data_IF_425364413085
#
_entry.id   IF_425364413085
#
_cell.length_a   1.000
_cell.length_b   1.000
_cell.length_c   1.000
_cell.angle_alpha   90.00
_cell.angle_beta   90.00
_cell.angle_gamma   90.00
#
_symmetry.space_group_name_H-M   'P 1'
#
loop_
_entity.id
_entity.type
_entity.pdbx_description
1 polymer ?
#
# COMPACT_ATOMS: atom_id res chain seq x y z
N UNK A 1 -5.49 32.37 10.06
CA UNK A 1 -6.34 31.45 9.65
C UNK A 1 -6.06 30.01 10.62
N UNK A 2 -6.99 29.65 11.28
CA UNK A 2 -7.31 28.26 12.32
C UNK A 2 -7.72 27.09 11.47
N UNK A 3 -6.53 26.66 10.47
CA UNK A 3 -6.85 25.43 9.95
C UNK A 3 -7.50 24.17 10.83
N UNK A 4 -8.10 23.39 10.56
CA UNK A 4 -9.29 23.02 12.16
C UNK A 4 -8.32 21.47 12.15
N UNK A 5 -8.71 21.56 13.72
CA UNK A 5 -8.05 20.26 14.36
C UNK A 5 -8.97 18.54 13.96
N UNK A 6 -10.54 18.79 13.20
CA UNK A 6 -10.94 17.88 12.85
C UNK A 6 -10.28 17.45 11.54
N UNK A 7 -9.51 17.93 10.71
CA UNK A 7 -8.93 16.79 9.75
C UNK A 7 -7.61 15.49 10.20
N UNK A 8 -6.95 16.21 11.25
CA UNK A 8 -6.16 15.29 11.96
C UNK A 8 -6.74 14.19 12.86
N UNK A 9 -7.70 14.72 13.93
CA UNK A 9 -8.56 13.62 13.75
C UNK A 9 -9.37 12.34 12.97
N UNK A 10 -9.55 12.62 12.08
CA UNK A 10 -9.83 11.76 10.73
C UNK A 10 -8.90 11.17 10.70
N UNK A 11 -7.65 11.53 10.08
CA UNK A 11 -6.69 10.32 9.97
C UNK A 11 -6.02 9.62 11.28
N UNK A 12 -6.34 10.38 12.43
CA UNK A 12 -5.73 9.20 13.88
C UNK A 12 -6.48 8.22 13.92
N UNK A 13 -8.19 8.34 13.59
CA UNK A 13 -9.34 7.78 13.86
C UNK A 13 -9.07 6.40 12.53
N UNK A 14 -8.65 6.68 11.12
CA UNK A 14 -8.55 5.89 10.21
C UNK A 14 -7.40 4.75 10.72
N UNK A 15 -6.16 5.36 11.00
CA UNK A 15 -5.46 4.57 11.48
C UNK A 15 -5.56 3.84 12.71
N UNK A 16 -6.52 4.04 13.99
CA UNK A 16 -6.64 3.41 14.98
C UNK A 16 -7.45 2.26 14.27
N UNK A 17 -8.53 2.66 13.51
CA UNK A 17 -9.38 1.75 12.96
C UNK A 17 -8.80 0.63 12.29
N UNK A 18 -7.53 1.17 11.41
CA UNK A 18 -7.13 -0.43 10.29
C UNK A 18 -6.15 -1.28 11.93
N UNK A 19 -5.11 -0.79 12.97
CA UNK A 19 -4.94 -1.32 14.00
C UNK A 19 -5.93 -1.80 14.28
N UNK A 20 -6.88 -1.95 15.15
CA UNK A 20 -8.01 -2.29 15.69
C UNK A 20 -8.19 -3.79 14.63
N UNK A 21 -8.75 -3.71 13.74
CA UNK A 21 -9.27 -4.82 12.71
C UNK A 21 -7.83 -6.13 12.89
N UNK A 22 -6.96 -5.37 12.31
CA UNK A 22 -4.91 -6.74 12.27
C UNK A 22 -5.27 -6.66 13.52
N UNK A 23 -5.52 -5.95 14.70
CA UNK A 23 -4.86 -6.78 15.90
C UNK A 23 -5.93 -7.82 15.99
N UNK A 24 -7.14 -7.54 16.06
CA UNK A 24 -8.13 -8.34 16.26
C UNK A 24 -8.05 -9.25 15.48
N UNK A 25 -7.70 -9.59 13.87
CA UNK A 25 -7.23 -10.54 13.24
C UNK A 25 -6.30 -11.10 14.03
N UNK A 26 -4.89 -10.48 14.33
CA UNK A 26 -4.26 -11.43 14.37
C UNK A 26 -4.36 -12.35 15.68
N UNK A 27 -5.30 -11.74 16.51
CA UNK A 27 -5.35 -11.96 18.27
C UNK A 27 -6.05 -13.80 17.62
N UNK A 28 -7.77 -13.12 16.70
CA UNK A 28 -8.04 -14.61 15.94
C UNK A 28 -7.07 -15.59 15.89
N UNK A 29 -6.49 -15.33 14.99
CA UNK A 29 -5.49 -16.26 14.16
C UNK A 29 -4.20 -17.29 15.21
N UNK A 30 -3.89 -16.50 16.29
CA UNK A 30 -3.11 -16.74 17.19
C UNK A 30 -4.02 -17.54 18.05
N UNK A 31 -5.12 -17.42 18.65
CA UNK A 31 -5.80 -18.30 19.22
C UNK A 31 -6.08 -19.30 18.70
N UNK A 32 -6.84 -19.22 17.41
CA UNK A 32 -7.17 -20.62 16.70
C UNK A 32 -6.10 -21.70 16.21
N UNK A 33 -5.25 -21.14 16.30
CA UNK A 33 -3.85 -21.69 15.94
C UNK A 33 -3.88 -22.10 14.08
N UNK A 34 -4.65 -20.91 13.05
CA UNK A 34 -5.19 -21.12 12.19
C UNK A 34 -3.63 -20.85 10.93
N UNK A 35 -3.56 -22.49 10.27
CA UNK A 35 -2.59 -23.35 9.36
C UNK A 35 -3.31 -22.37 7.61
N UNK A 36 -4.77 -22.48 7.55
CA UNK A 36 -5.28 -22.46 6.50
C UNK A 36 -4.91 -20.80 6.36
N UNK A 37 -4.38 -20.54 4.64
CA UNK A 37 -4.18 -19.27 4.48
C UNK A 37 -5.15 -18.37 4.32
N UNK A 38 -6.67 -18.38 3.99
CA UNK A 38 -7.35 -17.52 3.92
C UNK A 38 -8.36 -17.13 5.54
N UNK A 39 -8.19 -18.61 6.31
CA UNK A 39 -9.02 -18.52 7.48
C UNK A 39 -7.95 -17.86 8.47
N UNK A 40 -6.72 -17.14 8.59
CA UNK A 40 -5.47 -16.68 9.03
C UNK A 40 -6.25 -14.96 8.65
N UNK A 41 -7.01 -14.58 7.75
CA UNK A 41 -7.36 -13.01 7.34
C UNK A 41 -8.81 -13.05 7.74
N UNK A 42 -9.41 -14.05 8.07
CA UNK A 42 -10.92 -13.98 8.32
C UNK A 42 -11.63 -12.91 9.58
N UNK A 43 -10.86 -12.69 9.91
CA UNK A 43 -11.24 -11.66 11.22
C UNK A 43 -10.77 -10.01 10.72
N UNK A 44 -10.25 -9.51 8.92
CA UNK A 44 -10.38 -8.64 8.45
C UNK A 44 -11.64 -8.54 7.25
N UNK A 45 -12.42 -9.84 6.64
CA UNK A 45 -13.51 -10.22 6.01
C UNK A 45 -14.06 -8.88 6.57
N UNK A 46 -14.92 -8.56 7.65
CA UNK A 46 -16.33 -7.91 7.99
C UNK A 46 -15.48 -6.21 7.28
N UNK A 47 -14.10 -6.24 7.66
CA UNK A 47 -13.78 -4.51 7.17
C UNK A 47 -13.76 -4.31 5.74
N UNK A 48 -13.27 -5.41 4.99
CA UNK A 48 -13.33 -5.36 3.86
C UNK A 48 -14.80 -5.21 3.10
N UNK A 49 -15.41 -5.52 3.40
CA UNK A 49 -16.63 -6.01 3.17
C UNK A 49 -17.21 -4.20 3.67
N UNK A 50 -17.48 -3.68 5.00
CA UNK A 50 -17.71 -2.41 4.81
C UNK A 50 -17.03 -1.33 4.10
N UNK A 51 -15.89 -1.40 3.82
CA UNK A 51 -14.93 -0.56 3.12
C UNK A 51 -15.87 -0.19 1.46
N UNK A 52 -16.12 -1.95 1.34
CA UNK A 52 -16.68 -2.26 -0.27
C UNK A 52 -18.21 -1.19 0.24
N UNK A 53 -19.26 -1.97 0.66
CA UNK A 53 -20.70 -1.55 1.08
C UNK A 53 -20.07 0.11 0.80
N UNK A 54 -19.39 0.93 1.56
CA UNK A 54 -19.15 2.36 1.46
C UNK A 54 -18.53 2.83 0.20
N UNK A 55 -17.98 2.05 -0.60
CA UNK A 55 -17.35 3.08 -1.78
C UNK A 55 -18.94 2.54 -2.57
N UNK A 56 -19.77 1.30 -2.17
CA UNK A 56 -20.47 1.51 -3.57
C UNK A 56 -21.76 2.05 -3.69
N UNK A 57 -22.30 2.57 -1.88
CA UNK A 57 -22.68 4.23 -1.83
C UNK A 57 -22.27 4.59 -2.47
N UNK A 58 -20.57 5.11 -2.30
CA UNK A 58 -20.39 6.51 -2.72
C UNK A 58 -20.28 6.60 -4.16
N UNK A 59 -20.31 5.74 -4.91
CA UNK A 59 -20.08 5.20 -5.94
C UNK A 59 -20.56 6.70 -7.01
N UNK A 60 -21.44 7.58 -6.92
CA UNK A 60 -21.53 8.47 -7.08
C UNK A 60 -20.56 10.09 -7.18
N UNK A 61 -19.92 9.86 -6.10
CA UNK A 61 -18.51 10.89 -5.54
C UNK A 61 -17.81 11.25 -6.53
N UNK A 62 -17.34 11.78 -7.04
CA UNK A 62 -15.93 12.05 -8.17
C UNK A 62 -14.81 11.62 -8.40
N UNK A 63 -14.75 11.66 -6.70
CA UNK A 63 -13.18 11.53 -6.05
C UNK A 63 -13.20 9.18 -6.00
N UNK A 64 -14.37 8.56 -6.04
CA UNK A 64 -14.64 7.52 -5.72
C UNK A 64 -14.60 6.80 -6.98
N UNK A 65 -15.30 7.92 -8.72
CA UNK A 65 -15.14 7.41 -9.58
C UNK A 65 -13.83 6.97 -9.95
N UNK A 66 -13.05 8.06 -10.11
CA UNK A 66 -11.43 8.08 -10.29
C UNK A 66 -10.62 6.88 -9.56
N UNK A 67 -11.29 6.22 -8.25
CA UNK A 67 -10.49 5.15 -7.82
C UNK A 67 -10.76 3.96 -8.24
N UNK A 68 -11.43 3.94 -9.64
CA UNK A 68 -11.10 2.41 -10.48
C UNK A 68 -10.94 2.96 -12.24
N UNK A 69 -10.80 4.27 -12.29
CA UNK A 69 -10.45 4.74 -13.83
C UNK A 69 -9.24 4.30 -14.09
N UNK A 70 -9.00 3.34 -15.19
CA UNK A 70 -7.79 3.48 -16.57
C UNK A 70 -6.34 2.80 -16.06
N UNK A 71 -5.96 1.40 -16.33
CA UNK A 71 -5.10 1.07 -17.24
C UNK A 71 -5.22 1.81 -18.19
N UNK A 72 -4.14 3.34 -18.21
CA UNK A 72 -3.78 3.40 -19.50
C UNK A 72 -2.60 2.85 -20.42
N UNK A 73 -2.44 2.58 -21.68
CA UNK A 73 -1.52 1.01 -22.43
C UNK A 73 -0.29 2.50 -22.35
N UNK A 74 -0.19 3.93 -22.23
CA UNK A 74 0.84 4.99 -21.53
C UNK A 74 1.57 5.02 -20.25
N UNK A 75 0.92 4.32 -19.84
CA UNK A 75 0.98 4.19 -18.32
C UNK A 75 1.80 3.02 -17.88
N UNK A 76 1.96 1.93 -18.57
CA UNK A 76 2.68 0.73 -18.35
C UNK A 76 4.01 0.69 -18.14
N UNK A 77 4.75 1.94 -18.39
CA UNK A 77 6.26 1.79 -18.34
C UNK A 77 5.95 1.90 -16.63
N UNK A 78 5.03 2.39 -16.04
CA UNK A 78 5.54 2.87 -14.87
C UNK A 78 5.49 1.76 -13.87
N UNK A 79 4.90 0.43 -14.17
CA UNK A 79 4.98 -1.53 -13.47
C UNK A 79 6.51 -1.31 -13.78
N UNK A 80 7.10 -1.15 -15.10
CA UNK A 80 8.49 -1.81 -14.79
C UNK A 80 9.25 -1.50 -13.99
N UNK A 81 9.55 -0.58 -12.97
CA UNK A 81 11.03 -0.78 -11.60
C UNK A 81 10.28 -1.85 -10.93
N UNK A 82 8.48 -1.80 -10.55
CA UNK A 82 8.00 -2.36 -9.91
C UNK A 82 7.77 -4.22 -10.42
N UNK A 83 8.04 -4.10 -11.42
CA UNK A 83 7.86 -5.65 -11.87
C UNK A 83 9.33 -6.27 -11.30
N UNK A 84 10.43 -5.47 -12.04
CA UNK A 84 11.80 -5.98 -11.89
C UNK A 84 11.90 -5.68 -10.06
N UNK A 85 11.39 -5.17 -9.21
CA UNK A 85 11.00 -5.51 -7.57
C UNK A 85 10.28 -6.74 -7.45
N UNK A 86 9.36 -7.18 -8.10
CA UNK A 86 8.59 -8.69 -7.64
C UNK A 86 9.75 -9.51 -8.24
N UNK A 87 10.42 -9.66 -9.25
CA UNK A 87 11.24 -10.34 -9.93
C UNK A 87 12.90 -10.63 -8.67
N UNK A 88 13.31 -9.91 -8.79
CA UNK A 88 14.11 -9.85 -7.63
C UNK A 88 13.88 -10.07 -6.34
N UNK A 89 12.87 -10.28 -5.75
CA UNK A 89 12.01 -10.65 -4.64
C UNK A 89 11.68 -12.27 -4.78
N UNK A 90 11.51 -12.52 -6.03
CA UNK A 90 11.32 -14.02 -6.17
C UNK A 90 12.66 -14.61 -6.54
N UNK A 91 13.59 -14.07 -7.10
CA UNK A 91 14.54 -14.51 -7.09
C UNK A 91 15.52 -14.56 -5.62
N UNK A 92 15.58 -13.33 -5.21
CA UNK A 92 16.31 -13.07 -3.65
C UNK A 92 15.48 -14.13 -2.61
N UNK A 93 14.51 -14.63 -2.78
CA UNK A 93 13.86 -15.73 -2.00
C UNK A 93 13.48 -16.79 -2.36
N UNK A 94 14.69 -17.17 -2.90
CA UNK A 94 15.18 -18.61 -3.79
C UNK A 94 13.27 -19.40 -4.67
N UNK A 95 12.80 -18.62 -5.08
CA UNK A 95 11.39 -19.10 -6.03
C UNK A 95 10.59 -18.89 -5.17
N UNK A 96 9.55 -19.93 -6.28
CA UNK A 96 8.23 -19.90 -4.95
C UNK A 96 8.37 -21.65 -5.17
N UNK A 97 7.89 -21.44 -3.40
CA UNK A 97 7.36 -23.05 -3.03
C UNK A 97 6.69 -23.68 -3.59
N UNK A 98 7.04 -25.09 -3.72
CA UNK A 98 6.71 -26.35 -4.09
C UNK A 98 4.43 -26.21 -3.44
N UNK A 99 3.89 -26.00 -3.73
CA UNK A 99 2.74 -26.22 -3.22
C UNK A 99 1.39 -26.04 -3.79
N UNK A 100 -0.01 -26.51 -3.70
CA UNK A 100 -0.71 -26.96 -4.15
C UNK A 100 -1.46 -25.51 -4.69
N UNK A 101 -2.06 -25.75 -6.61
CA UNK A 101 -2.63 -24.52 -7.41
C UNK A 101 -4.01 -24.24 -6.16
N UNK A 102 -4.91 -25.07 -5.26
CA UNK A 102 -5.83 -24.06 -4.43
C UNK A 102 -5.24 -23.31 -2.90
N UNK A 103 -3.88 -23.57 -2.69
CA UNK A 103 -2.78 -22.46 -1.70
C UNK A 103 -2.55 -21.63 -2.17
N UNK A 104 -2.18 -21.50 -3.89
CA UNK A 104 -1.85 -20.31 -4.26
C UNK A 104 -2.58 -19.45 -4.60
N UNK A 105 -3.95 -20.14 -4.94
CA UNK A 105 -4.94 -19.09 -5.58
C UNK A 105 -5.94 -18.46 -4.04
N UNK A 106 -5.61 -19.21 -2.92
CA UNK A 106 -6.14 -18.63 -1.68
C UNK A 106 -5.70 -17.66 -1.04
N UNK A 107 -4.12 -17.74 -1.48
CA UNK A 107 -3.28 -16.72 -0.59
C UNK A 107 -3.22 -15.44 -1.69
N UNK A 108 -3.36 -15.69 -2.86
CA UNK A 108 -3.58 -14.84 -4.03
C UNK A 108 -5.08 -14.25 -3.94
N UNK A 109 -5.98 -14.30 -3.69
CA UNK A 109 -7.06 -13.88 -3.44
C UNK A 109 -7.18 -13.07 -2.37
N UNK A 110 -6.80 -13.89 -1.25
CA UNK A 110 -6.66 -13.27 0.11
C UNK A 110 -6.13 -11.98 0.20
N UNK A 111 -4.51 -12.35 -0.06
CA UNK A 111 -3.87 -10.63 -0.34
C UNK A 111 -4.18 -9.81 -1.23
N UNK A 112 -4.93 -10.13 -2.14
CA UNK A 112 -5.59 -8.99 -3.04
C UNK A 112 -6.66 -8.39 -2.83
N UNK A 113 -7.38 -9.17 -2.37
CA UNK A 113 -8.79 -8.93 -2.12
C UNK A 113 -9.32 -8.47 -0.61
N UNK A 114 -8.28 -8.84 0.22
CA UNK A 114 -8.56 -9.04 1.75
C UNK A 114 -7.89 -7.51 2.18
N UNK A 115 -6.36 -8.08 2.27
CA UNK A 115 -5.29 -7.33 2.53
C UNK A 115 -4.86 -6.42 1.92
N UNK A 116 -4.59 -6.36 0.62
CA UNK A 116 -4.12 -4.80 -0.05
C UNK A 116 -5.30 -3.96 -0.30
N UNK A 117 -6.81 -4.66 -0.29
CA UNK A 117 -7.48 -3.92 -0.66
C UNK A 117 -8.14 -2.68 0.35
N UNK A 118 -7.68 -3.62 1.66
CA UNK A 118 -8.35 -2.97 2.58
C UNK A 118 -6.63 -1.33 3.27
N UNK A 119 -5.72 -1.78 3.02
CA UNK A 119 -4.37 -1.13 3.32
C UNK A 119 -4.87 -0.07 2.50
N UNK A 120 -4.89 -0.37 1.08
CA UNK A 120 -4.59 1.16 -0.10
C UNK A 120 -5.77 1.81 0.06
N UNK A 121 -6.97 0.86 0.31
CA UNK A 121 -8.05 2.14 0.72
C UNK A 121 -8.45 2.83 1.35
N UNK A 122 -7.38 2.78 2.70
CA UNK A 122 -7.43 2.91 3.60
C UNK A 122 -6.40 4.37 3.82
N UNK A 123 -5.17 4.04 3.56
CA UNK A 123 -3.93 4.96 3.27
C UNK A 123 -4.08 5.62 1.95
N UNK A 124 -4.40 5.40 0.50
CA UNK A 124 -4.23 5.61 -0.91
C UNK A 124 -5.67 6.25 -1.18
N UNK A 125 -6.72 5.76 -0.79
CA UNK A 125 -8.06 6.25 -1.04
C UNK A 125 -7.94 7.72 0.52
N UNK A 126 -8.64 7.14 1.56
CA UNK A 126 -8.94 7.63 2.23
C UNK A 126 -8.33 9.01 2.72
N UNK A 127 -6.95 8.73 3.40
CA UNK A 127 -5.73 9.02 3.92
C UNK A 127 -5.38 10.40 3.00
N UNK A 128 -4.90 9.51 1.89
CA UNK A 128 -4.25 10.46 1.01
C UNK A 128 -5.75 11.73 0.55
N UNK A 129 -6.53 10.93 0.06
CA UNK A 129 -7.84 12.07 -0.22
C UNK A 129 -7.85 13.26 1.15
N UNK A 130 -8.15 13.10 2.18
CA UNK A 130 -8.15 13.84 3.07
C UNK A 130 -6.70 14.98 3.41
N UNK A 131 -5.51 14.56 3.00
CA UNK A 131 -4.25 15.19 3.35
C UNK A 131 -4.39 15.74 2.15
N UNK A 132 -4.95 15.12 0.81
CA UNK A 132 -4.34 16.58 -0.50
C UNK A 132 -4.65 17.50 -0.38
N UNK A 133 -5.38 18.08 0.18
CA UNK A 133 -5.95 19.56 0.76
C UNK A 133 -4.93 20.27 1.58
N UNK A 134 -3.65 19.34 1.76
CA UNK A 134 -2.65 20.12 2.39
C UNK A 134 -1.31 20.49 1.31
N UNK A 135 -1.34 19.53 0.13
CA UNK A 135 -0.37 19.58 -0.32
C UNK A 135 0.11 17.92 -0.66
N UNK A 136 0.58 17.48 -1.93
CA UNK A 136 0.89 16.42 -2.47
C UNK A 136 2.07 15.75 -1.30
N UNK A 137 3.26 16.69 -1.08
CA UNK A 137 4.19 16.31 -0.46
C UNK A 137 3.45 15.69 0.85
N UNK A 138 2.95 16.42 1.88
CA UNK A 138 2.23 16.15 2.68
C UNK A 138 1.89 14.97 3.10
N UNK A 139 0.53 14.68 1.93
CA UNK A 139 0.02 13.51 1.92
C UNK A 139 0.48 12.54 1.59
N UNK A 140 2.22 12.31 0.74
CA UNK A 140 2.29 11.21 0.18
C UNK A 140 3.17 10.75 1.65
N UNK A 141 3.67 11.64 2.76
CA UNK A 141 4.83 11.59 3.29
C UNK A 141 3.83 11.12 4.84
N UNK A 142 2.55 11.70 5.07
CA UNK A 142 2.06 10.90 6.61
C UNK A 142 1.17 9.61 6.05
N UNK A 143 0.78 9.34 4.95
CA UNK A 143 0.15 7.94 4.22
C UNK A 143 1.01 7.55 4.57
N UNK A 144 2.01 7.16 4.33
CA UNK A 144 3.70 6.76 3.96
C UNK A 144 3.81 5.99 5.27
N UNK A 145 4.08 6.99 6.22
CA UNK A 145 4.22 6.91 7.56
C UNK A 145 3.36 5.43 8.75
N UNK A 146 2.15 6.79 8.36
CA UNK A 146 1.01 5.83 9.03
C UNK A 146 0.95 4.63 8.52
N UNK A 147 1.02 4.02 7.05
CA UNK A 147 1.28 2.98 6.84
C UNK A 147 2.44 2.20 7.28
N UNK A 148 3.58 2.39 7.05
CA UNK A 148 4.54 1.70 7.90
C UNK A 148 4.66 1.34 8.82
N UNK A 149 3.94 2.20 10.28
CA UNK A 149 3.45 2.43 11.57
C UNK A 149 2.67 0.86 12.23
N UNK A 150 1.67 0.71 10.66
CA UNK A 150 1.00 -0.46 10.80
C UNK A 150 1.74 -1.30 11.34
N UNK A 151 2.94 -1.71 10.11
CA UNK A 151 3.53 -2.55 10.70
C UNK A 151 4.57 -3.20 11.51
N UNK A 152 4.27 -2.34 12.63
CA UNK A 152 5.16 -2.66 13.90
C UNK A 152 4.13 -3.91 14.66
N UNK A 153 3.17 -4.02 13.95
CA UNK A 153 2.23 -4.59 15.14
C UNK A 153 2.66 -6.26 14.78
N UNK A 154 3.77 -6.58 13.41
CA UNK A 154 3.89 -7.81 13.56
C UNK A 154 5.22 -8.14 14.70
N UNK A 155 5.77 -7.19 15.20
CA UNK A 155 6.86 -7.79 16.60
C UNK A 155 5.85 -8.27 17.66
N UNK A 156 4.31 -7.68 17.89
CA UNK A 156 3.79 -8.42 18.81
C UNK A 156 2.88 -9.87 18.45
N UNK A 157 3.21 -9.89 16.79
CA UNK A 157 2.72 -11.34 16.18
C UNK A 157 4.00 -12.42 16.11
N UNK A 158 5.13 -11.92 17.12
CA UNK A 158 6.61 -12.94 17.35
C UNK A 158 7.16 -12.51 16.71
N UNK A 159 7.07 -11.75 15.21
CA UNK A 159 8.57 -11.04 14.51
C UNK A 159 9.59 -10.60 15.20
N UNK A 160 10.79 -10.92 14.52
CA UNK A 160 12.03 -10.31 15.18
C UNK A 160 11.99 -8.66 15.02
N UNK A 161 12.98 -7.95 16.20
CA UNK A 161 12.71 -6.71 15.77
C UNK A 161 13.37 -5.98 15.02
N UNK A 162 14.40 -6.98 14.36
CA UNK A 162 15.34 -6.55 13.25
C UNK A 162 14.64 -6.41 11.89
N UNK A 163 13.28 -7.59 11.56
CA UNK A 163 12.69 -8.00 10.49
C UNK A 163 11.34 -6.93 10.50
N UNK A 164 11.24 -6.79 11.82
CA UNK A 164 10.39 -5.38 12.06
C UNK A 164 10.99 -4.06 11.54
N UNK A 165 11.87 -3.47 11.79
CA UNK A 165 12.80 -2.39 11.46
C UNK A 165 13.17 -3.03 10.04
N UNK A 166 13.11 -3.47 9.19
CA UNK A 166 12.91 -3.28 7.51
C UNK A 166 12.18 -3.82 7.03
N UNK A 167 11.13 -4.24 7.48
CA UNK A 167 9.52 -3.96 6.91
C UNK A 167 8.90 -2.67 6.93
N UNK A 168 9.19 -1.60 8.17
CA UNK A 168 9.03 -0.43 8.55
C UNK A 168 9.92 0.36 7.28
N UNK A 169 10.93 0.15 7.53
CA UNK A 169 11.63 1.20 6.15
C UNK A 169 11.32 0.52 4.99
N UNK A 170 10.91 -0.86 4.85
CA UNK A 170 10.08 -1.43 3.45
C UNK A 170 9.17 -0.60 2.94
N UNK A 171 7.96 -1.10 3.77
CA UNK A 171 7.15 -0.15 3.82
C UNK A 171 6.92 1.30 3.67
N UNK A 172 7.23 2.00 4.40
CA UNK A 172 7.58 3.53 3.99
C UNK A 172 7.71 4.11 2.62
N UNK A 173 8.71 3.02 2.11
CA UNK A 173 9.36 3.20 0.83
C UNK A 173 8.70 3.23 -0.03
N UNK A 174 7.90 2.00 0.07
CA UNK A 174 7.15 1.27 -0.95
C UNK A 174 5.71 2.19 -0.81
N UNK A 175 5.05 2.32 0.16
CA UNK A 175 4.47 3.17 0.64
C UNK A 175 3.65 4.89 -0.22
N UNK A 176 5.29 5.47 -0.06
CA UNK A 176 5.98 6.56 -1.11
C UNK A 176 5.96 6.45 -2.40
N UNK A 177 6.31 5.19 -2.69
CA UNK A 177 6.24 4.86 -4.20
C UNK A 177 4.42 4.67 -4.66
N UNK A 178 4.43 3.82 -4.23
CA UNK A 178 2.43 3.50 -4.22
C UNK A 178 1.45 4.88 -4.27
N UNK A 179 1.86 5.73 -3.16
CA UNK A 179 0.81 7.38 -3.09
C UNK A 179 1.51 7.89 -4.27
N UNK A 180 2.75 8.19 -4.62
CA UNK A 180 2.80 9.26 -6.00
C UNK A 180 2.46 8.41 -6.95
N UNK A 181 2.54 7.39 -7.54
CA UNK A 181 1.55 6.63 -8.66
C UNK A 181 -0.01 6.63 -8.22
N UNK A 182 -0.47 6.94 -7.95
CA UNK A 182 -2.25 7.34 -7.07
C UNK A 182 -2.44 8.36 -7.12
N UNK A 183 -1.38 9.56 -6.96
CA UNK A 183 -1.64 11.04 -7.14
C UNK A 183 -1.50 10.95 -8.67
N UNK A 184 -0.51 10.56 -9.42
CA UNK A 184 0.05 10.62 -10.64
C UNK A 184 -0.85 10.01 -11.49
N UNK A 185 -1.72 8.97 -11.72
CA UNK A 185 -1.79 8.30 -11.79
C UNK A 185 -4.06 8.41 -12.25
N UNK A 186 -4.02 8.63 -11.02
CA UNK A 186 -5.22 8.77 -10.17
C UNK A 186 -6.14 7.35 -10.17
N UNK A 187 -5.86 6.06 -10.02
CA UNK A 187 -5.98 5.00 -9.79
C UNK A 187 -5.29 4.19 -8.58
N UNK A 188 -5.69 3.82 -7.62
CA UNK A 188 -5.47 3.12 -7.00
C UNK A 188 -5.62 1.95 -7.16
N UNK A 189 -5.96 0.79 -8.10
CA UNK A 189 -6.53 -0.32 -8.17
C UNK A 189 -4.78 -0.84 -8.76
N UNK A 190 -4.01 0.34 -8.98
CA UNK A 190 -2.37 -0.25 -9.59
C UNK A 190 -1.93 -0.36 -8.55
N UNK A 191 -1.99 0.15 -7.08
CA UNK A 191 -1.74 -0.29 -5.81
C UNK A 191 -2.02 -0.94 -5.02
N UNK A 192 -3.20 -1.44 -5.13
CA UNK A 192 -3.97 -3.09 -4.90
C UNK A 192 -3.66 -3.96 -5.05
N UNK A 193 -3.44 -3.98 -6.72
CA UNK A 193 -2.50 -5.28 -7.51
C UNK A 193 -1.11 -5.25 -7.37
N UNK A 194 -0.59 -4.24 -7.20
CA UNK A 194 1.26 -4.66 -7.00
C UNK A 194 1.14 -4.78 -4.87
N UNK A 195 0.67 -4.16 -4.33
CA UNK A 195 0.52 -4.62 -2.94
C UNK A 195 0.04 -6.41 -2.78
N UNK A 196 -0.80 -6.42 -3.27
CA UNK A 196 -1.79 -7.73 -3.25
C UNK A 196 -0.41 -9.02 -3.66
N UNK A 197 0.24 -8.60 -5.13
CA UNK A 197 1.38 -9.64 -5.64
C UNK A 197 2.52 -9.42 -4.50
N UNK A 198 2.86 -8.28 -4.13
CA UNK A 198 4.10 -8.19 -2.91
C UNK A 198 3.80 -9.57 -2.35
N UNK A 199 2.60 -9.30 -1.42
CA UNK A 199 2.33 -10.03 -0.26
C UNK A 199 2.22 -11.59 -0.48
N UNK A 200 1.42 -11.86 -1.77
CA UNK A 200 1.62 -13.05 -2.14
C UNK A 200 2.66 -13.44 -2.32
N UNK A 201 3.67 -12.96 -3.21
CA UNK A 201 4.81 -13.73 -3.48
C UNK A 201 5.71 -13.82 -2.06
N UNK A 202 5.55 -12.96 -1.31
CA UNK A 202 6.68 -13.29 0.08
C UNK A 202 5.76 -14.39 0.92
N UNK A 203 4.43 -14.68 0.51
CA UNK A 203 3.93 -15.51 1.56
C UNK A 203 4.28 -16.94 1.09
N UNK A 204 4.42 -17.05 -0.50
CA UNK A 204 4.34 -18.25 -1.08
C UNK A 204 6.05 -18.52 -1.54
N UNK A 205 7.08 -17.52 -0.66
CA UNK A 205 8.44 -17.52 -1.35
C UNK A 205 8.58 -19.02 -0.53
N UNK A 206 10.30 -19.73 -1.10
CA UNK A 206 10.60 -20.75 -0.74
C UNK A 206 11.64 -20.41 0.29
N UNK A 207 12.14 -19.68 0.41
CA UNK A 207 13.36 -19.41 1.64
C UNK A 207 13.15 -17.62 2.06
N UNK A 208 14.15 -17.95 3.03
CA UNK A 208 14.37 -16.22 3.94
C UNK A 208 15.53 -16.13 2.71
N UNK A 209 15.52 -15.18 1.80
CA UNK A 209 16.75 -14.94 0.80
C UNK A 209 18.40 -14.21 1.49
N UNK A 210 19.16 -14.35 0.62
CA UNK A 210 20.27 -12.98 1.36
C UNK A 210 19.88 -11.94 1.53
N UNK A 211 20.18 -11.25 2.66
CA UNK A 211 19.66 -9.88 2.91
C UNK A 211 20.01 -8.75 1.78
N UNK A 212 21.34 -9.22 0.40
CA UNK A 212 21.85 -8.48 -0.21
C UNK A 212 20.66 -8.11 -1.25
N UNK A 213 19.80 -8.95 -1.28
CA UNK A 213 18.57 -9.04 -2.32
C UNK A 213 17.61 -7.73 -1.89
N UNK A 214 17.23 -7.57 -0.29
CA UNK A 214 16.63 -6.75 0.66
C UNK A 214 17.12 -5.42 0.65
N UNK A 215 18.63 -5.33 0.52
CA UNK A 215 18.95 -3.63 -0.10
C UNK A 215 18.86 -3.36 -1.42
N UNK A 216 19.18 -4.31 -2.61
CA UNK A 216 18.99 -4.03 -3.20
C UNK A 216 17.48 -3.41 -3.99
N UNK A 217 16.48 -3.86 -3.52
CA UNK A 217 15.11 -3.63 -3.03
C UNK A 217 14.99 -2.41 -2.38
N UNK A 218 15.56 -2.00 -1.42
CA UNK A 218 15.48 -0.63 -0.78
C UNK A 218 16.27 0.35 -1.80
N UNK A 219 17.50 0.19 -2.11
CA UNK A 219 17.84 1.01 -3.46
C UNK A 219 16.94 1.17 -4.30
N UNK A 220 16.22 0.14 -5.33
CA UNK A 220 15.37 0.49 -6.15
C UNK A 220 14.24 1.46 -5.93
N UNK A 221 13.57 0.84 -4.55
CA UNK A 221 12.55 2.07 -3.92
C UNK A 221 12.80 3.64 -3.35
N UNK A 222 14.39 3.72 -3.18
CA UNK A 222 14.51 4.91 -2.67
C UNK A 222 14.37 5.68 -4.21
N UNK A 223 15.74 5.18 -5.36
CA UNK A 223 15.75 5.70 -6.52
C UNK A 223 14.13 5.75 -7.03
N UNK A 224 13.36 4.89 -7.05
CA UNK A 224 12.24 5.45 -8.28
C UNK A 224 11.12 6.09 -7.45
N UNK A 225 11.23 6.22 -5.81
CA UNK A 225 10.21 6.94 -5.32
C UNK A 225 10.84 8.97 -5.58
N UNK A 226 12.35 8.73 -5.58
CA UNK A 226 12.77 10.52 -5.68
C UNK A 226 12.78 10.25 -7.48
N UNK A 227 12.69 9.71 -8.35
CA UNK A 227 12.34 9.78 -9.53
C UNK A 227 10.51 10.80 -10.03
N UNK A 228 9.83 10.01 -9.16
CA UNK A 228 8.32 10.03 -9.22
C UNK A 228 8.42 11.20 -8.34
N UNK A 229 8.79 11.58 -7.06
CA UNK A 229 8.47 12.60 -6.35
C UNK A 229 9.30 13.76 -7.09
N UNK A 230 10.36 13.61 -7.65
CA UNK A 230 10.84 15.09 -8.83
C UNK A 230 9.39 14.94 -10.21
N UNK A 231 9.20 14.27 -10.58
CA UNK A 231 8.13 14.36 -11.92
C UNK A 231 6.81 14.93 -11.04
N UNK A 232 5.97 14.26 -9.65
CA UNK A 232 5.14 15.20 -9.47
C UNK A 232 5.17 16.42 -9.06
N UNK A 233 6.39 17.01 -8.66
CA UNK A 233 7.18 18.36 -8.36
C UNK A 233 6.95 19.58 -9.89
N UNK A 234 7.65 18.66 -10.51
CA UNK A 234 7.58 19.36 -11.79
C UNK A 234 5.86 19.84 -12.24
N UNK A 235 5.05 18.88 -12.54
CA UNK A 235 3.72 18.78 -12.03
C UNK A 235 3.29 19.81 -11.88
N UNK A 236 3.60 19.89 -10.33
CA UNK A 236 2.47 21.07 -9.30
C UNK A 236 3.13 22.59 -9.97
N UNK A 237 4.70 22.80 -10.41
CA UNK A 237 4.88 23.82 -10.51
C UNK A 237 4.67 24.60 -12.30
N UNK A 238 4.15 23.82 -12.89
CA UNK A 238 3.60 23.88 -14.47
C UNK A 238 2.26 24.89 -14.10
N UNK A 239 1.22 23.83 -12.92
CA UNK A 239 0.46 24.90 -12.80
C UNK A 239 0.34 25.97 -11.86
N UNK A 240 1.42 26.67 -11.44
CA UNK A 240 1.46 27.64 -10.35
C UNK A 240 2.26 28.32 -11.35
N UNK A 241 3.05 28.82 -12.53
CA UNK A 241 3.38 29.33 -13.21
C UNK A 241 2.40 30.59 -13.67
N UNK A 242 2.57 31.79 -13.64
CA UNK A 242 1.50 32.75 -14.12
C UNK A 242 1.76 33.05 -15.28
N UNK A 243 0.90 33.41 -16.12
CA UNK A 243 0.61 33.61 -17.36
C UNK A 243 1.42 34.90 -17.31
N UNK A 244 2.37 34.96 -18.08
CA UNK A 244 3.37 36.17 -18.24
C UNK A 244 2.58 37.23 -19.09
N UNK A 245 1.99 37.98 -18.81
CA UNK A 245 1.40 39.09 -19.30
C UNK A 245 2.18 39.81 -20.44
N UNK A 246 2.93 39.73 -21.63
CA UNK A 246 3.42 40.44 -22.70
C UNK A 246 2.86 40.86 -22.86
N UNK A 247 2.89 42.95 -22.11
CA UNK A 247 2.63 43.96 -22.34
C UNK A 247 3.37 43.83 -23.86
#
# INVERSE_FOLDING_TARGET
>A
MKKSPKMWWKIVGLELLIIFFFSVNGAYASITNQTNAFLMYLGLVPFAIGIAIYLWRSKGNPYFKDIGRSFKQDRLFLWAPLILLLGILVIGNGGIRETSFSEVLLVFVTQLLIVAFIEEIVFRGFMIHILLSKGFKLAVLVSSIFFALTHSLQLLGGQSLEETIFQIAYAFLIGMVLALLVIQTKSILFAIIFHGLNNFLLIISENNGPSIYNYAIIVGLIVYATVLWRKAERKAQHFVSPVSTNT
#
